data_IF_103959069681
#
_entry.id   IF_103959069681
#
_cell.length_a   1.000
_cell.length_b   1.000
_cell.length_c   1.000
_cell.angle_alpha   90.00
_cell.angle_beta   90.00
_cell.angle_gamma   90.00
#
_symmetry.space_group_name_H-M   'P 1'
#
loop_
_entity.id
_entity.type
_entity.pdbx_description
1 polymer ?
#
# COMPACT_ATOMS: atom_id res chain seq x y z
N UNK A 1 11.17 0.70 -18.63
CA UNK A 1 10.64 1.31 -17.40
C UNK A 1 9.11 0.73 -16.71
N UNK A 2 9.64 -0.28 -15.85
CA UNK A 2 7.46 -1.01 -15.36
C UNK A 2 7.13 0.56 -14.52
N UNK A 3 6.45 1.31 -14.85
CA UNK A 3 5.74 2.08 -14.03
C UNK A 3 4.76 1.52 -12.60
N UNK A 4 5.32 1.45 -11.63
CA UNK A 4 5.27 1.00 -10.11
C UNK A 4 3.26 1.19 -9.81
N UNK A 5 2.49 1.08 -10.85
CA UNK A 5 0.89 1.60 -10.59
C UNK A 5 0.26 0.29 -9.98
N UNK A 6 0.06 -0.04 -8.59
CA UNK A 6 -1.14 -0.62 -8.22
C UNK A 6 -2.34 -0.87 -8.47
N UNK A 7 -2.95 -1.84 -8.45
CA UNK A 7 -4.27 -2.02 -8.48
C UNK A 7 -5.00 -0.76 -7.83
N UNK A 8 -6.22 -0.48 -8.08
CA UNK A 8 -7.12 0.53 -7.10
C UNK A 8 -7.34 -0.49 -5.86
N UNK A 9 -7.45 0.03 -4.83
CA UNK A 9 -7.10 -1.09 -3.47
C UNK A 9 -8.05 -0.04 -2.25
N UNK A 10 -9.14 -1.29 -1.91
CA UNK A 10 -10.19 -0.25 -1.10
C UNK A 10 -9.39 -0.95 0.59
N UNK A 11 -9.63 0.07 1.56
CA UNK A 11 -9.09 -0.58 2.63
C UNK A 11 -10.19 -0.68 3.53
N UNK A 12 -10.29 -2.22 3.99
CA UNK A 12 -12.04 -2.29 5.18
C UNK A 12 -11.41 -1.73 6.77
N UNK A 13 -10.12 -1.20 6.96
CA UNK A 13 -10.10 -0.52 8.29
C UNK A 13 -8.96 0.47 7.83
N UNK A 14 -9.05 1.46 9.11
CA UNK A 14 -8.14 2.84 8.83
C UNK A 14 -6.29 2.43 8.26
N UNK A 15 -5.51 3.44 7.56
CA UNK A 15 -4.63 2.97 7.70
C UNK A 15 -3.28 4.15 8.19
N UNK A 16 -2.77 4.25 9.07
CA UNK A 16 -1.51 5.15 9.12
C UNK A 16 -0.09 5.22 8.53
N UNK A 17 0.03 6.12 7.82
CA UNK A 17 1.11 6.19 7.09
C UNK A 17 1.90 7.19 7.46
N UNK A 18 3.43 6.95 7.91
CA UNK A 18 4.19 8.04 8.25
C UNK A 18 5.75 7.44 7.09
N UNK A 19 5.82 9.12 6.86
CA UNK A 19 6.93 8.56 5.34
C UNK A 19 8.12 8.65 5.81
N UNK A 20 8.91 8.40 5.76
CA UNK A 20 9.90 7.95 6.89
C UNK A 20 11.07 8.70 5.53
N UNK A 21 10.89 8.56 3.64
CA UNK A 21 11.58 8.88 3.00
C UNK A 21 11.22 9.23 1.82
N UNK A 22 11.17 10.26 0.39
CA UNK A 22 10.85 10.06 -0.84
C UNK A 22 9.51 10.58 -0.58
N UNK A 23 8.69 10.45 -1.52
CA UNK A 23 7.26 11.05 -1.91
C UNK A 23 6.34 10.38 -2.78
N UNK A 24 5.09 10.30 -2.15
CA UNK A 24 3.99 9.19 -3.25
C UNK A 24 3.20 9.93 -3.13
N UNK A 25 1.92 9.83 -4.15
CA UNK A 25 0.46 10.57 -3.48
C UNK A 25 -0.92 8.72 -4.21
N UNK A 26 -1.86 9.60 -4.09
CA UNK A 26 -2.97 8.90 -4.33
C UNK A 26 -3.88 9.56 -5.48
N UNK A 27 -4.39 8.76 -6.82
CA UNK A 27 -5.04 9.44 -7.69
C UNK A 27 -6.11 10.23 -7.19
N UNK A 28 -6.46 9.72 -6.62
CA UNK A 28 -7.85 9.69 -6.03
C UNK A 28 -7.96 11.34 -5.35
N UNK A 29 -6.67 11.79 -4.63
CA UNK A 29 -6.09 12.51 -3.04
C UNK A 29 -5.72 13.86 -3.87
N UNK A 30 -6.01 14.92 -3.82
CA UNK A 30 -5.28 16.14 -4.25
C UNK A 30 -3.80 16.67 -3.86
N UNK A 31 -3.49 15.55 -2.36
CA UNK A 31 -2.03 15.66 -2.23
C UNK A 31 -1.27 15.00 -2.09
N UNK A 32 0.16 14.93 -1.62
CA UNK A 32 1.14 14.72 -1.58
C UNK A 32 1.86 13.78 -0.04
N UNK A 33 2.18 12.85 -0.05
CA UNK A 33 2.64 12.38 1.23
C UNK A 33 4.16 12.81 0.98
N UNK A 34 4.82 13.01 1.96
CA UNK A 34 6.40 13.70 1.69
C UNK A 34 6.85 13.50 2.80
N UNK A 35 8.25 13.28 2.87
CA UNK A 35 8.85 12.83 3.62
C UNK A 35 9.13 13.36 5.04
N UNK A 36 8.88 12.80 6.41
CA UNK A 36 8.71 13.22 8.08
C UNK A 36 6.94 13.64 7.68
N UNK A 37 5.75 13.48 6.73
CA UNK A 37 4.76 13.56 6.58
C UNK A 37 3.88 12.31 7.17
N UNK A 38 2.75 12.69 7.12
CA UNK A 38 1.90 11.52 7.61
C UNK A 38 0.61 11.94 6.88
N UNK A 39 0.09 10.80 6.05
CA UNK A 39 -1.33 10.32 5.59
C UNK A 39 -1.87 9.32 6.20
N UNK A 40 -3.35 10.14 6.37
CA UNK A 40 -4.31 8.60 6.83
C UNK A 40 -5.48 8.14 5.71
N UNK A 41 -5.59 7.11 5.64
CA UNK A 41 -6.75 6.46 5.44
C UNK A 41 -7.33 6.04 6.01
N UNK A 42 -9.00 6.71 6.01
CA UNK A 42 -10.35 6.49 6.50
C UNK A 42 -10.41 5.14 5.76
N UNK A 43 -11.70 4.05 6.87
CA UNK A 43 -12.13 3.20 6.34
C UNK A 43 -12.87 3.46 5.09
N UNK A 44 -12.62 2.62 4.29
CA UNK A 44 -13.71 2.55 2.93
C UNK A 44 -12.83 3.39 1.93
N UNK A 45 -11.40 3.71 2.06
CA UNK A 45 -10.83 4.67 1.09
C UNK A 45 -10.65 3.97 0.14
N UNK A 46 -10.75 4.43 -1.12
CA UNK A 46 -10.22 3.54 -2.68
C UNK A 46 -9.18 4.26 -2.76
N UNK A 47 -8.19 4.01 -3.14
CA UNK A 47 -6.90 4.65 -3.65
C UNK A 47 -6.11 3.68 -4.69
N UNK A 48 -5.39 4.60 -5.74
CA UNK A 48 -4.42 3.92 -6.36
C UNK A 48 -3.06 5.22 -6.21
N UNK A 49 -2.12 3.93 -5.58
CA UNK A 49 -0.89 4.48 -5.11
C UNK A 49 0.18 5.01 -6.58
N UNK A 50 0.35 5.73 -6.47
CA UNK A 50 1.43 6.71 -7.73
C UNK A 50 2.79 6.88 -6.97
N UNK A 51 3.83 6.91 -7.66
CA UNK A 51 5.16 7.26 -7.49
C UNK A 51 5.84 7.40 -8.36
N UNK A 52 6.04 8.50 -8.46
CA UNK A 52 7.02 9.28 -9.33
C UNK A 52 8.44 8.93 -9.08
N UNK A 53 9.44 8.55 -10.25
CA UNK A 53 10.52 8.41 -10.67
C UNK A 53 11.66 8.98 -8.83
N UNK A 54 11.79 8.27 -8.17
CA UNK A 54 12.76 8.21 -7.24
C UNK A 54 13.58 6.89 -7.19
N UNK A 55 14.34 7.23 -6.18
CA UNK A 55 15.04 5.91 -6.22
C UNK A 55 14.27 5.06 -5.17
N UNK A 56 14.47 5.44 -4.54
CA UNK A 56 13.69 4.44 -2.90
C UNK A 56 12.54 5.69 -2.58
N UNK A 57 11.71 4.95 -1.66
CA UNK A 57 10.58 5.43 -0.77
C UNK A 57 10.41 4.46 0.22
N UNK A 58 10.43 4.93 1.62
CA UNK A 58 10.07 4.18 2.84
C UNK A 58 8.91 4.88 3.42
N UNK A 59 8.27 4.22 3.60
CA UNK A 59 6.92 4.57 4.66
C UNK A 59 6.61 3.17 5.46
N UNK A 60 6.00 4.02 6.67
CA UNK A 60 5.94 3.01 8.18
C UNK A 60 4.09 3.20 7.66
N UNK A 61 3.94 1.60 7.70
CA UNK A 61 2.24 1.90 8.22
C UNK A 61 1.98 0.95 8.80
N UNK A 62 0.45 1.56 9.38
CA UNK A 62 0.00 0.61 10.69
C UNK A 62 -1.64 0.46 9.82
N UNK A 63 -2.11 -0.55 9.20
CA UNK A 63 -2.95 -0.90 8.23
C UNK A 63 -3.54 -2.21 9.44
N UNK A 64 -5.01 -1.32 9.56
CA UNK A 64 -5.93 -2.08 10.15
C UNK A 64 -7.23 -2.98 9.03
N UNK A 65 -7.28 -4.10 9.50
CA UNK A 65 -8.18 -5.04 8.50
C UNK A 65 -7.44 -5.57 6.92
N UNK A 66 -8.37 -5.93 6.29
CA UNK A 66 -8.09 -6.17 4.86
C UNK A 66 -8.20 -5.09 3.68
N UNK A 67 -7.25 -5.61 2.57
CA UNK A 67 -6.94 -4.63 1.39
C UNK A 67 -7.98 -5.72 0.53
N UNK A 68 -8.83 -4.91 -0.54
CA UNK A 68 -9.65 -5.26 -1.51
C UNK A 68 -8.63 -4.74 -2.66
N UNK A 69 -8.23 -5.39 -3.36
CA UNK A 69 -8.17 -5.19 -5.04
C UNK A 69 -9.27 -5.04 -5.76
N UNK A 70 -8.90 -4.20 -6.79
CA UNK A 70 -10.05 -4.15 -7.75
C UNK A 70 -9.48 -4.19 -9.03
N UNK A 71 -10.25 -4.00 -9.88
CA UNK A 71 -10.12 -4.42 -11.81
C UNK A 71 -10.37 -2.81 -11.72
N UNK A 72 -10.68 -2.30 -13.15
CA UNK A 72 -10.91 -0.92 -13.73
C UNK A 72 -12.20 -0.61 -13.71
N UNK A 73 -13.11 -1.86 -13.55
CA UNK A 73 -14.84 -1.53 -12.91
C UNK A 73 -14.94 -1.52 -11.84
N UNK A 74 -14.38 -1.70 -11.18
CA UNK A 74 -14.22 -1.85 -9.77
C UNK A 74 -14.59 -3.30 -8.84
N UNK A 75 -14.56 -4.19 -9.63
CA UNK A 75 -14.89 -5.54 -9.69
C UNK A 75 -14.25 -5.74 -8.53
N UNK A 76 -13.91 -6.36 -7.52
CA UNK A 76 -13.36 -7.41 -6.28
C UNK A 76 -12.51 -8.35 -7.28
N UNK A 77 -11.16 -8.27 -6.99
CA UNK A 77 -10.07 -9.27 -7.76
C UNK A 77 -9.66 -10.04 -7.32
N UNK A 78 -8.99 -9.83 -5.91
CA UNK A 78 -8.48 -9.99 -4.58
C UNK A 78 -8.54 -9.84 -3.61
N UNK A 79 -8.55 -10.15 -2.20
CA UNK A 79 -8.22 -9.59 -0.77
C UNK A 79 -6.47 -10.43 0.27
N UNK A 80 -6.12 -9.51 0.42
CA UNK A 80 -4.88 -9.12 1.26
C UNK A 80 -5.35 -8.93 2.96
N UNK A 81 -4.86 -10.05 3.43
CA UNK A 81 -5.11 -9.69 4.73
C UNK A 81 -3.66 -10.28 5.61
N UNK A 82 -4.24 -10.11 7.03
CA UNK A 82 -3.06 -10.83 7.90
C UNK A 82 -2.72 -11.99 7.38
N UNK A 83 -3.04 -13.15 7.27
CA UNK A 83 -2.86 -14.23 7.02
C UNK A 83 -1.95 -14.32 5.76
N UNK A 84 -2.52 -14.17 4.66
CA UNK A 84 -1.90 -13.85 3.36
C UNK A 84 -0.63 -13.30 3.38
N UNK A 85 -0.59 -12.30 4.11
CA UNK A 85 1.10 -11.34 4.44
C UNK A 85 1.61 -12.36 5.24
N UNK A 86 1.39 -12.72 6.14
CA UNK A 86 2.26 -13.76 7.15
C UNK A 86 2.77 -15.16 6.46
N UNK A 87 2.23 -15.20 5.21
CA UNK A 87 2.23 -16.23 4.67
C UNK A 87 3.34 -15.89 3.45
N UNK A 88 2.99 -14.98 3.31
CA UNK A 88 4.33 -14.51 2.19
C UNK A 88 5.21 -14.11 2.93
N UNK A 89 5.36 -13.37 3.96
CA UNK A 89 6.78 -12.93 4.44
C UNK A 89 7.21 -14.39 5.48
N UNK A 90 6.89 -15.32 6.08
CA UNK A 90 7.63 -16.39 6.01
C UNK A 90 8.11 -16.96 4.68
N UNK A 91 7.59 -17.59 4.21
CA UNK A 91 7.86 -18.05 2.25
C UNK A 91 9.06 -17.70 1.79
N UNK A 92 8.99 -15.92 2.49
CA UNK A 92 10.56 -15.36 1.88
C UNK A 92 11.42 -15.59 2.90
N UNK A 93 11.41 -15.65 3.82
CA UNK A 93 12.26 -15.62 4.87
C UNK A 93 12.95 -16.71 4.89
N UNK A 94 11.88 -18.20 4.92
CA UNK A 94 12.30 -19.61 4.72
C UNK A 94 13.38 -19.25 3.54
N UNK A 95 13.02 -19.03 2.39
CA UNK A 95 13.64 -18.58 1.28
C UNK A 95 15.04 -17.96 1.11
N UNK A 96 15.34 -16.79 2.45
CA UNK A 96 16.60 -15.97 2.19
C UNK A 96 16.94 -16.27 3.13
N UNK A 97 17.13 -17.53 4.13
CA UNK A 97 17.58 -18.02 4.80
C UNK A 97 17.70 -17.20 6.53
N UNK A 98 16.28 -16.58 6.47
CA UNK A 98 15.86 -15.50 8.11
C UNK A 98 15.02 -16.27 8.90
N UNK A 99 14.60 -17.88 8.02
CA UNK A 99 13.63 -18.49 9.00
C UNK A 99 12.68 -19.51 8.31
#
# INVERSE_FOLDING_TARGET
RRNGSRMRQATLGPVHATVLRGRWHYLEHSWWAEEEGYAFEPPGDIHKLEVLEVEEIYTLSHATGAYIYADVDGAPMEVEDVFSKLEEARKHYERVGLG
#
